data_IF_090344487803
#
_entry.id   IF_090344487803
#
_cell.length_a   1.000
_cell.length_b   1.000
_cell.length_c   1.000
_cell.angle_alpha   90.00
_cell.angle_beta   90.00
_cell.angle_gamma   90.00
#
_symmetry.space_group_name_H-M   'P 1'
#
loop_
_entity.id
_entity.type
_entity.pdbx_description
1 polymer ?
#
# COMPACT_ATOMS: atom_id res chain seq x y z
N UNK A 1 22.25 -17.80 -9.23
CA UNK A 1 22.79 -17.10 -8.87
C UNK A 1 22.15 -15.72 -9.02
N UNK A 2 20.84 -15.41 -8.62
CA UNK A 2 20.01 -14.08 -9.20
C UNK A 2 19.84 -13.25 -8.32
N UNK A 3 20.82 -12.00 -8.36
CA UNK A 3 20.58 -10.99 -7.51
C UNK A 3 20.45 -9.86 -8.60
N UNK A 4 19.46 -9.50 -8.61
CA UNK A 4 18.91 -7.95 -8.79
C UNK A 4 17.49 -7.27 -8.28
N UNK A 5 17.94 -7.23 -7.09
CA UNK A 5 17.13 -6.05 -6.86
C UNK A 5 17.83 -4.99 -6.67
N UNK A 6 17.61 -4.22 -7.82
CA UNK A 6 18.19 -3.08 -7.90
C UNK A 6 17.79 -1.86 -6.99
N UNK A 7 18.88 -1.86 -5.89
CA UNK A 7 18.51 -1.00 -4.49
C UNK A 7 17.92 0.25 -4.78
N UNK A 8 16.92 0.22 -3.47
CA UNK A 8 15.89 1.35 -3.10
C UNK A 8 15.06 0.94 -1.43
N UNK A 9 13.67 0.82 -2.41
CA UNK A 9 12.84 0.50 -1.18
C UNK A 9 12.14 -0.62 -1.42
N UNK A 10 11.71 -0.94 -0.17
CA UNK A 10 10.75 -2.19 0.05
C UNK A 10 9.20 -1.83 0.11
N UNK A 11 8.21 -2.67 -0.50
CA UNK A 11 6.71 -2.50 -0.19
C UNK A 11 6.38 -2.57 1.55
N UNK A 12 5.75 -1.42 2.00
CA UNK A 12 5.36 -1.30 3.34
C UNK A 12 4.17 -1.89 3.49
N UNK A 13 4.37 -2.57 4.77
CA UNK A 13 2.88 -3.11 5.36
C UNK A 13 2.74 -2.62 6.65
N UNK A 14 1.76 -2.35 6.82
CA UNK A 14 0.64 -1.89 7.92
C UNK A 14 -0.24 -2.71 8.27
N UNK A 15 -0.76 -2.75 9.65
CA UNK A 15 -1.83 -3.51 10.04
C UNK A 15 -2.59 -2.36 11.36
N UNK A 16 -4.08 -2.15 10.84
CA UNK A 16 -4.72 -1.04 11.65
C UNK A 16 -4.77 -1.10 12.58
N UNK A 17 -4.83 -2.19 13.56
CA UNK A 17 -4.39 -2.16 15.13
C UNK A 17 -3.62 -0.96 15.33
N UNK A 18 -2.37 -1.05 14.72
CA UNK A 18 -1.33 0.15 15.14
C UNK A 18 -0.82 1.18 14.53
N UNK A 19 -1.76 1.58 13.20
CA UNK A 19 -1.51 2.89 12.65
C UNK A 19 -3.07 3.16 12.51
N UNK A 20 -4.15 3.62 12.89
CA UNK A 20 -5.18 3.98 12.13
C UNK A 20 -4.60 5.22 10.88
N UNK A 21 -5.53 4.54 9.87
CA UNK A 21 -5.37 5.57 8.79
C UNK A 21 -6.94 5.95 8.36
N UNK A 22 -7.17 7.32 7.61
CA UNK A 22 -8.18 8.07 7.90
C UNK A 22 -8.60 7.65 5.86
N UNK A 23 -9.64 7.50 5.92
CA UNK A 23 -10.17 6.70 4.18
C UNK A 23 -11.83 7.43 4.12
N UNK A 24 -11.51 8.32 3.41
CA UNK A 24 -12.83 9.15 2.76
C UNK A 24 -13.21 8.92 1.10
N UNK A 25 -12.30 8.60 0.26
CA UNK A 25 -12.51 9.17 -1.11
C UNK A 25 -12.45 7.55 -1.67
N UNK A 26 -12.66 8.17 -3.34
CA UNK A 26 -11.90 7.34 -4.57
C UNK A 26 -11.39 5.81 -4.58
N UNK A 27 -12.04 4.52 -4.51
CA UNK A 27 -11.20 3.21 -4.78
C UNK A 27 -11.80 2.35 -5.62
N UNK A 28 -10.71 1.36 -6.13
CA UNK A 28 -11.41 -0.06 -6.89
C UNK A 28 -11.72 -0.66 -5.90
N UNK A 29 -12.89 -1.10 -5.81
CA UNK A 29 -12.81 -2.79 -5.02
C UNK A 29 -13.18 -3.76 -5.83
N UNK A 30 -12.30 -4.90 -5.94
CA UNK A 30 -11.70 -5.42 -6.53
C UNK A 30 -12.90 -6.64 -6.57
N UNK A 31 -13.62 -6.94 -4.99
CA UNK A 31 -14.71 -8.01 -5.15
C UNK A 31 -16.42 -7.28 -5.83
N UNK A 32 -15.97 -5.86 -5.96
CA UNK A 32 -17.49 -5.50 -6.85
C UNK A 32 -16.73 -5.14 -8.62
N UNK A 33 -15.41 -5.55 -8.91
CA UNK A 33 -15.25 -5.70 -10.19
C UNK A 33 -15.07 -6.56 -10.70
N UNK A 34 -15.06 -8.14 -9.97
CA UNK A 34 -15.16 -9.34 -10.45
C UNK A 34 -16.85 -9.72 -10.05
N UNK A 35 -17.44 -9.12 -9.10
CA UNK A 35 -18.57 -9.24 -9.39
C UNK A 35 -19.70 -8.45 -10.53
N UNK A 36 -19.18 -7.63 -11.21
CA UNK A 36 -19.72 -7.06 -11.99
C UNK A 36 -19.49 -7.73 -13.81
N UNK A 37 -18.74 -8.43 -13.19
CA UNK A 37 -18.53 -9.66 -14.53
C UNK A 37 -19.63 -10.84 -14.46
N UNK A 38 -20.33 -10.94 -13.17
CA UNK A 38 -21.08 -12.58 -13.48
C UNK A 38 -22.80 -12.08 -12.56
N UNK A 39 -23.13 -10.44 -12.29
CA UNK A 39 -23.97 -10.31 -11.31
C UNK A 39 -24.63 -9.23 -12.66
N UNK A 40 -25.76 -8.89 -12.89
CA UNK A 40 -26.62 -7.67 -13.41
C UNK A 40 -26.60 -6.54 -13.02
N UNK A 41 -25.35 -6.43 -12.58
CA UNK A 41 -24.83 -4.83 -11.65
C UNK A 41 -25.97 -4.06 -10.82
N UNK A 42 -26.87 -5.31 -10.02
CA UNK A 42 -27.43 -4.91 -8.77
C UNK A 42 -26.58 -5.79 -7.83
N UNK A 43 -26.41 -4.77 -6.76
CA UNK A 43 -26.31 -5.49 -5.40
C UNK A 43 -26.71 -5.73 -4.72
N UNK A 44 -27.16 -7.43 -4.73
CA UNK A 44 -27.91 -8.84 -3.90
C UNK A 44 -27.04 -8.64 -2.38
N UNK A 45 -27.95 -8.89 -0.95
CA UNK A 45 -27.75 -9.27 -0.11
C UNK A 45 -26.59 -10.44 0.39
N UNK A 46 -26.65 -11.18 -0.60
CA UNK A 46 -25.59 -12.28 -1.11
C UNK A 46 -23.92 -11.85 -1.58
N UNK A 47 -23.95 -10.83 -2.21
CA UNK A 47 -22.80 -9.76 -2.61
C UNK A 47 -22.05 -9.62 -1.70
N UNK A 48 -20.54 -10.32 -2.06
CA UNK A 48 -19.56 -9.91 -0.87
C UNK A 48 -18.74 -8.54 -1.35
N UNK A 49 -19.55 -7.75 -1.88
CA UNK A 49 -19.33 -6.13 -1.81
C UNK A 49 -19.18 -5.73 -0.93
N UNK A 50 -17.64 -5.24 -1.22
CA UNK A 50 -16.88 -4.33 -0.16
C UNK A 50 -16.08 -5.20 1.03
N UNK A 51 -16.24 -6.49 0.76
CA UNK A 51 -15.24 -7.35 1.64
C UNK A 51 -14.12 -7.82 1.07
N UNK A 52 -13.60 -7.54 -0.10
CA UNK A 52 -12.74 -8.01 -0.68
C UNK A 52 -11.67 -7.06 -0.28
N UNK A 53 -10.12 -6.67 -1.14
CA UNK A 53 -9.23 -6.13 -1.22
C UNK A 53 -9.79 -4.98 -2.42
N UNK A 54 -9.28 -3.58 -1.82
CA UNK A 54 -9.56 -1.79 -2.44
C UNK A 54 -7.58 -1.56 -3.18
N UNK A 55 -8.41 -0.91 -3.94
CA UNK A 55 -7.14 -0.32 -4.88
C UNK A 55 -7.13 0.97 -4.54
N UNK A 56 -6.17 2.11 -3.58
CA UNK A 56 -6.21 3.39 -3.55
C UNK A 56 -4.99 4.03 -3.92
N UNK A 57 -5.28 5.01 -4.61
CA UNK A 57 -4.52 6.08 -5.23
C UNK A 57 -4.42 5.34 -7.12
N UNK A 58 -3.12 5.80 -7.51
CA UNK A 58 -3.21 5.67 -8.82
C UNK A 58 -2.90 4.17 -9.57
N UNK A 59 -4.22 3.41 -10.49
CA UNK A 59 -3.91 2.62 -10.86
C UNK A 59 -4.70 2.73 -12.16
N UNK A 60 -4.48 1.59 -13.36
CA UNK A 60 -4.54 1.35 -14.49
C UNK A 60 -4.62 -0.55 -14.45
N UNK A 61 -5.51 -0.77 -15.31
CA UNK A 61 -5.49 -2.00 -15.73
C UNK A 61 -4.59 -2.39 -16.16
N UNK A 62 -4.10 -4.08 -16.02
CA UNK A 62 -2.91 -4.37 -17.36
C UNK A 62 -3.67 -5.63 -17.13
N UNK A 63 -2.96 -6.57 -18.08
CA UNK A 63 -2.81 -7.91 -17.96
C UNK A 63 -3.03 -8.70 -16.95
N UNK A 64 -4.11 -9.52 -17.23
CA UNK A 64 -4.25 -10.18 -15.15
C UNK A 64 -5.04 -9.38 -14.32
N UNK A 65 -5.03 -7.97 -14.17
CA UNK A 65 -5.16 -7.30 -13.16
C UNK A 65 -5.13 -5.65 -13.27
N UNK A 66 -4.53 -5.18 -12.31
CA UNK A 66 -3.86 -3.65 -12.15
C UNK A 66 -2.43 -3.67 -11.90
N UNK A 67 -1.52 -2.56 -11.88
CA UNK A 67 -0.91 -1.93 -12.34
C UNK A 67 -0.45 -0.70 -11.27
N UNK A 68 0.29 -0.14 -10.71
CA UNK A 68 0.72 1.20 -10.01
C UNK A 68 0.67 2.05 -11.28
N UNK A 69 0.08 3.35 -11.72
CA UNK A 69 0.24 4.40 -12.99
C UNK A 69 1.95 5.37 -12.51
N UNK A 70 2.84 4.90 -13.43
CA UNK A 70 3.95 5.88 -13.76
C UNK A 70 4.04 7.02 -12.70
N UNK A 71 2.85 8.04 -13.06
CA UNK A 71 2.96 9.12 -12.64
C UNK A 71 2.19 9.49 -11.32
N UNK A 72 1.51 8.20 -10.53
CA UNK A 72 1.09 7.99 -9.26
C UNK A 72 1.77 8.64 -8.07
N UNK A 73 1.42 9.53 -6.90
CA UNK A 73 2.14 9.98 -5.87
C UNK A 73 1.83 8.40 -4.96
N UNK A 74 1.24 7.89 -5.40
CA UNK A 74 0.95 6.41 -3.96
C UNK A 74 -0.32 4.96 -4.88
N UNK A 75 0.58 4.38 -4.78
CA UNK A 75 -0.55 3.23 -5.09
C UNK A 75 -0.61 2.25 -3.74
N UNK A 76 -2.22 1.82 -3.49
CA UNK A 76 -1.84 0.97 -1.84
C UNK A 76 -3.05 -0.36 -2.11
N UNK A 77 -2.85 -1.23 -1.35
CA UNK A 77 -3.78 -2.79 -1.35
C UNK A 77 -4.48 -2.33 0.23
N UNK A 78 -5.57 -2.04 0.49
CA UNK A 78 -5.74 -2.29 1.43
C UNK A 78 -6.58 -3.93 1.59
N UNK A 79 -6.32 -4.47 2.44
CA UNK A 79 -7.44 -5.66 3.00
C UNK A 79 -8.45 -5.76 3.96
N UNK A 80 -9.25 -5.46 4.19
CA UNK A 80 -10.15 -5.02 5.38
C UNK A 80 -10.37 -5.75 5.84
N UNK A 81 -10.45 -7.61 5.62
CA UNK A 81 -10.55 -8.67 6.02
C UNK A 81 -9.62 -8.86 7.05
N UNK A 82 -8.55 -8.38 6.96
CA UNK A 82 -6.94 -8.65 7.34
C UNK A 82 -6.61 -7.58 8.22
N UNK A 83 -7.19 -6.08 7.95
CA UNK A 83 -7.21 -5.54 8.61
C UNK A 83 -5.28 -4.83 8.18
N UNK A 84 -5.24 -5.30 7.25
CA UNK A 84 -4.03 -4.82 6.66
C UNK A 84 -3.43 -3.84 5.41
N UNK A 85 -2.99 -2.93 5.48
CA UNK A 85 -2.30 -1.96 4.34
C UNK A 85 -1.36 -2.56 3.49
N UNK A 86 -0.93 -2.99 2.35
CA UNK A 86 0.19 -3.09 1.72
C UNK A 86 0.48 -1.39 0.80
N UNK A 87 1.59 -1.22 1.14
CA UNK A 87 2.09 0.57 0.06
C UNK A 87 3.36 -0.25 -1.07
N UNK A 88 2.58 -0.12 -2.13
CA UNK A 88 3.12 -0.90 -3.23
C UNK A 88 3.87 0.37 -4.11
N UNK A 89 3.63 1.24 -3.57
CA UNK A 89 4.04 2.41 -4.67
C UNK A 89 4.18 3.57 -3.62
N UNK A 90 4.84 4.87 -3.10
CA UNK A 90 4.63 6.02 -2.46
C UNK A 90 5.91 7.16 -3.04
N UNK A 91 5.71 8.52 -2.87
CA UNK A 91 6.70 9.07 -2.81
C UNK A 91 7.19 9.02 -1.25
N UNK A 92 6.63 8.36 -0.48
CA UNK A 92 6.65 8.43 1.08
C UNK A 92 7.41 7.33 1.59
N UNK A 93 8.63 7.24 2.28
CA UNK A 93 9.04 6.55 2.62
C UNK A 93 9.54 6.72 3.85
N UNK A 94 9.66 4.97 5.18
CA UNK A 94 10.07 5.42 6.44
C UNK A 94 10.79 4.22 6.57
N UNK A 95 11.73 4.59 7.54
CA UNK A 95 12.70 3.76 8.30
C UNK A 95 11.90 2.75 9.12
N UNK A 96 11.99 1.43 8.47
CA UNK A 96 11.68 0.29 9.39
C UNK A 96 12.07 -1.11 9.25
N UNK A 97 11.51 -2.04 10.27
CA UNK A 97 12.20 -3.19 10.45
C UNK A 97 11.83 -4.37 9.41
N UNK A 98 12.47 -5.36 9.36
CA UNK A 98 12.20 -6.38 8.68
C UNK A 98 10.84 -7.01 8.82
N UNK A 99 10.00 -6.96 7.54
CA UNK A 99 8.42 -7.92 8.29
C UNK A 99 8.74 -9.21 8.33
N UNK A 100 7.52 -10.11 8.70
CA UNK A 100 8.21 -11.30 9.46
C UNK A 100 8.15 -12.36 7.48
N UNK A 101 8.77 -13.37 7.80
CA UNK A 101 8.83 -14.24 6.69
C UNK A 101 7.65 -14.69 5.49
N UNK A 102 6.26 -14.03 6.44
CA UNK A 102 5.48 -14.77 5.53
C UNK A 102 5.06 -13.26 4.38
N UNK A 103 5.82 -12.18 4.20
CA UNK A 103 5.83 -11.11 3.25
C UNK A 103 7.69 -11.18 2.77
N UNK A 104 8.45 -11.58 2.24
CA UNK A 104 9.66 -11.55 1.50
C UNK A 104 9.41 -9.81 0.72
N UNK A 105 10.19 -9.09 1.06
CA UNK A 105 10.76 -7.68 -0.03
C UNK A 105 9.48 -6.72 1.03
N UNK A 106 9.24 -6.65 2.23
CA UNK A 106 8.33 -5.86 2.47
C UNK A 106 9.16 -5.34 4.04
N UNK A 107 8.44 -4.59 4.30
CA UNK A 107 9.13 -4.05 5.50
C UNK A 107 7.90 -3.54 6.53
N UNK A 108 7.77 -4.06 7.89
CA UNK A 108 7.11 -3.60 8.94
C UNK A 108 7.10 -2.02 9.31
N UNK A 109 5.95 -1.60 8.83
CA UNK A 109 6.10 0.08 9.37
C UNK A 109 5.66 0.62 10.75
N UNK A 110 5.30 -0.51 11.11
CA UNK A 110 5.06 -0.48 12.99
C UNK A 110 5.91 -0.50 13.51
N UNK A 111 7.15 -1.65 13.20
CA UNK A 111 8.48 -1.56 13.79
C UNK A 111 9.61 -0.39 13.35
N UNK A 112 9.96 0.07 14.37
CA UNK A 112 12.20 1.01 13.90
C UNK A 112 12.84 0.13 13.51
N UNK A 113 13.44 0.24 12.19
CA UNK A 113 14.78 -0.34 11.73
C UNK A 113 14.98 0.06 10.69
N UNK A 114 16.05 -0.47 9.90
CA UNK A 114 17.18 0.11 9.03
C UNK A 114 16.88 0.35 7.83
N UNK A 115 15.45 -0.65 7.60
CA UNK A 115 15.18 -1.11 5.75
C UNK A 115 13.84 0.50 5.57
N UNK A 116 14.45 0.71 4.37
CA UNK A 116 13.48 1.66 3.82
C UNK A 116 12.09 1.10 2.85
N UNK A 117 11.21 1.45 3.47
CA UNK A 117 9.75 0.87 2.62
C UNK A 117 9.27 2.18 2.62
N UNK A 118 8.42 1.95 1.40
CA UNK A 118 6.86 2.92 0.87
C UNK A 118 6.12 2.72 2.24
N UNK A 119 5.33 3.89 2.82
CA UNK A 119 4.40 4.47 3.43
C UNK A 119 3.18 5.34 2.92
N UNK A 120 2.22 5.35 3.33
CA UNK A 120 1.15 5.71 2.80
C UNK A 120 1.33 7.05 3.23
N UNK A 121 1.05 8.12 2.30
CA UNK A 121 1.12 9.90 2.30
C UNK A 121 0.65 10.47 3.42
N UNK A 122 1.36 11.42 4.12
CA UNK A 122 0.93 11.93 5.39
C UNK A 122 -0.22 12.40 5.95
N UNK A 123 -1.36 12.54 4.89
CA UNK A 123 -2.64 13.29 5.06
C UNK A 123 -3.51 11.56 5.20
N UNK A 124 -3.09 10.76 4.98
CA UNK A 124 -3.85 9.33 4.98
C UNK A 124 -3.70 8.42 6.53
N UNK A 125 -2.45 9.12 7.11
CA UNK A 125 -1.63 8.53 8.51
C UNK A 125 -2.81 9.62 9.55
N UNK A 126 -2.90 8.69 10.98
CA UNK A 126 -3.43 9.32 11.73
C UNK A 126 -2.47 10.63 12.42
N UNK A 127 -2.91 11.80 13.11
CA UNK A 127 -1.74 12.94 13.59
C UNK A 127 -1.48 12.69 14.57
N UNK A 128 -1.29 11.69 15.76
CA UNK A 128 -0.98 11.35 16.56
C UNK A 128 0.25 9.93 16.23
N UNK A 129 -0.02 9.26 15.16
CA UNK A 129 0.99 8.54 15.07
C UNK A 129 1.79 8.91 13.77
N UNK A 130 1.40 10.04 13.18
CA UNK A 130 2.22 11.01 12.46
C UNK A 130 3.20 11.81 13.32
N UNK A 131 2.81 12.15 14.39
CA UNK A 131 3.36 13.11 15.40
C UNK A 131 4.63 12.40 16.03
N UNK A 132 4.35 10.76 16.44
CA UNK A 132 5.57 9.93 17.28
C UNK A 132 6.46 9.30 16.31
N UNK A 133 5.82 9.33 14.83
CA UNK A 133 6.79 9.07 13.62
C UNK A 133 7.88 10.06 12.53
N UNK A 134 7.16 11.26 12.99
CA UNK A 134 7.75 12.11 11.86
C UNK A 134 9.13 12.08 11.82
N UNK A 135 10.36 11.97 12.41
CA UNK A 135 11.86 11.76 12.70
C UNK A 135 11.95 10.47 11.55
N UNK A 136 11.24 9.81 11.30
CA UNK A 136 11.57 8.88 10.20
C UNK A 136 10.75 8.44 9.23
N UNK A 137 9.67 9.67 8.90
CA UNK A 137 9.26 9.74 7.48
C UNK A 137 10.02 10.83 6.65
N UNK A 138 10.10 10.55 5.18
CA UNK A 138 10.90 11.23 4.22
C UNK A 138 9.90 11.10 2.90
N UNK A 139 10.31 12.13 2.52
CA UNK A 139 10.20 12.18 0.72
C UNK A 139 11.13 11.87 0.10
N UNK A 140 10.64 11.05 -1.00
CA UNK A 140 11.82 10.77 -1.90
C UNK A 140 11.80 11.60 -2.61
N UNK A 141 12.48 12.93 -3.24
CA UNK A 141 12.86 13.77 -4.17
C UNK A 141 13.15 12.65 -5.49
N UNK A 142 12.69 13.02 -6.34
CA UNK A 142 12.92 12.21 -7.56
C UNK A 142 14.46 11.41 -7.37
N UNK A 143 13.81 10.29 -7.48
CA UNK A 143 14.37 8.71 -7.66
C UNK A 143 15.84 8.83 -8.15
N UNK A 144 16.66 9.52 -6.86
CA UNK A 144 18.07 9.16 -7.74
C UNK A 144 18.29 8.09 -7.90
N UNK A 145 18.49 7.64 -8.88
CA UNK A 145 18.98 6.29 -9.48
C UNK A 145 20.19 5.67 -8.78
N UNK A 146 19.71 4.74 -8.68
CA UNK A 146 21.07 4.25 -7.77
C UNK A 146 22.43 4.09 -8.51
N UNK A 147 23.14 4.73 -7.48
CA UNK A 147 24.68 4.86 -8.51
C UNK A 147 24.77 3.36 -8.86
N UNK A 148 24.59 2.93 -9.71
CA UNK A 148 25.04 0.88 -9.75
C UNK A 148 25.18 1.07 -11.75
#
# INVERSE_FOLDING_TARGET
>A
MGKDLKSGFRTGVIHKRYVPWLWTEDRIDLAWVEHAKSCSKEAHSGCRIGKGPRLYGGWEPADGGYRPREDTDYALIARPERQTLQVVKSRFVLSCAQTSPCYPGQGDLETPGELLAFCPPPDLLDEDWLAENRGRLREVGEIAAPDG
#
